data_IF_312780319808
#
_entry.id   IF_312780319808
#
_cell.length_a   1.000
_cell.length_b   1.000
_cell.length_c   1.000
_cell.angle_alpha   90.00
_cell.angle_beta   90.00
_cell.angle_gamma   90.00
#
_symmetry.space_group_name_H-M   'P 1'
#
loop_
_entity.id
_entity.type
_entity.pdbx_description
1 polymer ?
#
# COMPACT_ATOMS: atom_id res chain seq x y z
N UNK A 1 8.07 19.33 21.83
CA UNK A 1 7.49 18.53 21.23
C UNK A 1 7.26 19.06 19.64
N UNK A 2 7.83 17.96 18.61
CA UNK A 2 7.59 18.71 16.76
C UNK A 2 6.05 18.26 16.75
N UNK A 3 5.96 19.48 16.06
CA UNK A 3 4.26 19.46 16.07
C UNK A 3 4.42 19.28 14.25
N UNK A 4 3.22 18.25 13.95
CA UNK A 4 2.83 17.96 12.40
C UNK A 4 1.22 18.06 12.61
N UNK A 5 0.82 18.40 11.09
CA UNK A 5 -0.33 18.72 10.67
C UNK A 5 -0.97 16.42 11.08
N UNK A 6 -0.40 15.86 9.84
CA UNK A 6 -0.41 14.64 10.25
C UNK A 6 0.25 13.53 10.62
N UNK A 7 0.44 12.45 11.28
CA UNK A 7 1.10 11.28 11.65
C UNK A 7 0.56 9.87 10.83
N UNK A 8 1.80 9.83 10.41
CA UNK A 8 1.27 8.32 9.51
C UNK A 8 1.82 6.77 10.52
N UNK A 9 1.23 5.73 10.93
CA UNK A 9 2.17 4.84 11.62
C UNK A 9 1.60 3.71 10.53
N UNK A 10 3.34 3.44 10.49
CA UNK A 10 3.33 1.52 9.47
C UNK A 10 3.84 3.11 8.01
N UNK A 11 4.92 2.46 7.53
CA UNK A 11 5.51 2.42 6.59
C UNK A 11 4.87 0.84 5.38
N UNK A 12 4.39 0.61 5.12
CA UNK A 12 3.55 -0.37 3.99
C UNK A 12 2.96 0.55 3.03
N UNK A 13 2.85 -0.16 2.28
CA UNK A 13 1.76 0.54 0.87
C UNK A 13 1.15 1.26 1.31
N UNK A 14 -0.38 1.28 1.95
CA UNK A 14 -1.38 2.06 2.53
C UNK A 14 -0.46 2.85 3.42
N UNK A 15 0.28 3.47 4.71
CA UNK A 15 1.08 4.28 5.01
C UNK A 15 2.15 5.51 3.87
N UNK A 16 2.12 4.44 3.33
CA UNK A 16 3.44 5.45 2.24
C UNK A 16 2.17 6.29 1.29
N UNK A 17 1.31 5.49 0.76
CA UNK A 17 0.19 6.28 -0.11
C UNK A 17 -0.36 7.54 0.93
N UNK A 18 -1.11 7.71 1.94
CA UNK A 18 -1.13 8.13 3.15
C UNK A 18 -0.71 9.37 3.73
N UNK A 19 0.77 8.92 3.93
CA UNK A 19 1.97 9.93 3.86
C UNK A 19 2.67 11.27 3.08
N UNK A 20 2.46 10.36 1.72
CA UNK A 20 2.35 11.29 0.44
C UNK A 20 1.92 11.85 -0.08
N UNK A 21 0.38 11.49 -0.24
CA UNK A 21 -1.04 12.34 -0.17
C UNK A 21 -0.74 13.48 0.48
N UNK A 22 -1.06 13.29 2.21
CA UNK A 22 -0.71 14.50 3.12
C UNK A 22 0.43 15.45 2.70
N UNK A 23 1.79 14.88 2.49
CA UNK A 23 3.09 15.60 2.28
C UNK A 23 1.97 16.61 0.84
N UNK A 24 2.31 16.09 -0.18
CA UNK A 24 1.67 16.54 -1.49
C UNK A 24 1.14 17.73 -1.22
N UNK A 25 -0.34 17.30 -0.37
CA UNK A 25 -1.27 18.38 0.20
C UNK A 25 -0.53 19.51 0.86
N UNK A 26 0.45 20.09 1.02
CA UNK A 26 1.44 20.59 1.89
C UNK A 26 1.04 20.55 3.15
N UNK A 27 0.53 19.52 3.77
CA UNK A 27 0.41 19.18 5.11
C UNK A 27 1.72 18.77 5.61
N UNK A 28 2.42 19.51 6.96
CA UNK A 28 3.19 18.57 6.86
C UNK A 28 3.30 17.28 8.38
N UNK A 29 3.67 16.77 7.28
CA UNK A 29 3.35 14.87 7.58
C UNK A 29 4.59 14.52 8.21
N UNK A 30 4.64 13.20 9.11
CA UNK A 30 5.49 12.39 9.64
C UNK A 30 5.02 11.09 9.61
N UNK A 31 5.91 10.07 8.91
CA UNK A 31 5.57 8.97 8.50
C UNK A 31 6.55 8.33 9.73
N UNK A 32 5.87 7.24 10.57
CA UNK A 32 6.64 6.38 11.34
C UNK A 32 6.70 5.21 11.20
N UNK A 33 8.24 4.34 10.88
CA UNK A 33 8.43 2.81 10.56
C UNK A 33 8.95 2.51 11.63
N UNK A 34 8.70 1.20 11.81
CA UNK A 34 9.91 0.27 13.10
C UNK A 34 11.43 0.17 12.65
N UNK A 35 11.34 -0.09 11.03
CA UNK A 35 12.48 -0.22 10.55
C UNK A 35 12.94 0.49 9.23
N UNK A 36 14.21 0.59 8.52
CA UNK A 36 13.66 1.12 7.14
C UNK A 36 13.30 0.34 6.51
N UNK A 37 14.09 -1.66 6.68
CA UNK A 37 13.42 -3.03 6.15
C UNK A 37 12.45 -3.09 5.87
N UNK A 38 10.90 -2.31 6.67
CA UNK A 38 9.94 -2.27 6.24
C UNK A 38 9.71 -1.46 6.12
N UNK A 39 10.31 -0.81 5.05
CA UNK A 39 9.31 0.85 4.00
C UNK A 39 8.88 -0.01 2.37
N UNK A 40 7.99 -0.22 2.56
CA UNK A 40 7.17 -0.54 1.19
C UNK A 40 7.98 -2.35 1.01
N UNK A 41 7.85 -3.27 2.17
CA UNK A 41 8.10 -4.27 2.02
C UNK A 41 7.01 -5.26 1.76
N UNK A 42 7.13 -6.37 0.54
CA UNK A 42 6.37 -7.03 -0.01
C UNK A 42 6.30 -8.27 1.33
N UNK A 43 5.56 -8.24 2.04
CA UNK A 43 5.51 -9.97 2.74
C UNK A 43 5.03 -10.82 2.18
N UNK A 44 4.57 -10.99 1.10
CA UNK A 44 3.62 -12.11 0.73
C UNK A 44 4.57 -12.29 -0.72
N UNK A 45 3.73 -12.70 -2.14
CA UNK A 45 4.37 -12.21 -3.13
C UNK A 45 4.82 -10.98 -4.07
N UNK A 46 5.83 -11.13 -4.33
CA UNK A 46 6.69 -9.74 -5.17
C UNK A 46 5.60 -9.31 -5.90
N UNK A 47 4.32 -9.03 -6.04
CA UNK A 47 3.66 -8.28 -7.55
C UNK A 47 2.69 -7.29 -6.52
N UNK A 48 2.77 -6.34 -7.83
CA UNK A 48 1.61 -5.41 -7.74
C UNK A 48 0.16 -5.53 -8.79
N UNK A 49 -0.92 -5.24 -8.67
CA UNK A 49 -1.88 -5.53 -9.49
C UNK A 49 -2.12 -7.08 -8.92
N UNK A 50 -3.41 -7.12 -10.33
CA UNK A 50 -3.74 -8.46 -10.90
C UNK A 50 -5.20 -8.59 -10.35
N UNK A 51 -6.11 -9.94 -10.64
CA UNK A 51 -7.63 -9.62 -10.75
C UNK A 51 -8.07 -8.29 -9.33
N UNK A 52 -8.96 -7.71 -9.90
CA UNK A 52 -9.30 -6.13 -8.96
C UNK A 52 -8.42 -5.92 -7.91
N UNK A 53 -7.08 -5.80 -8.15
CA UNK A 53 -6.35 -5.28 -7.38
C UNK A 53 -5.50 -4.46 -8.53
N UNK A 54 -5.14 -4.62 -9.40
CA UNK A 54 -5.02 -3.47 -10.84
C UNK A 54 -5.68 -2.46 -11.16
N UNK A 55 -6.68 -2.19 -10.87
CA UNK A 55 -8.19 -1.35 -11.12
C UNK A 55 -7.61 -0.38 -9.92
N UNK A 56 -7.69 -1.03 -8.57
CA UNK A 56 -7.09 -0.06 -7.61
C UNK A 56 -5.89 0.94 -7.57
N UNK A 57 -5.11 0.03 -8.09
CA UNK A 57 -3.54 0.76 -8.45
C UNK A 57 -3.58 1.53 -9.39
N UNK A 58 -4.36 1.60 -10.53
CA UNK A 58 -4.60 3.04 -11.35
C UNK A 58 -5.74 3.61 -10.73
N UNK A 59 -6.37 3.54 -10.26
CA UNK A 59 -7.41 4.49 -9.36
C UNK A 59 -6.29 5.31 -8.26
N UNK A 60 -5.74 4.76 -7.55
CA UNK A 60 -4.50 5.10 -7.10
C UNK A 60 -3.85 6.62 -7.41
N UNK A 61 -3.15 5.67 -9.03
CA UNK A 61 -2.31 6.61 -9.74
C UNK A 61 -3.04 7.92 -10.31
N UNK A 62 -4.26 7.65 -10.59
CA UNK A 62 -5.38 8.73 -11.32
C UNK A 62 -5.70 9.77 -10.07
N UNK A 63 -5.17 9.65 -8.83
CA UNK A 63 -5.29 10.66 -7.48
C UNK A 63 -4.16 11.10 -7.21
N UNK A 64 -2.99 10.82 -8.22
CA UNK A 64 -1.27 11.45 -7.81
C UNK A 64 -0.80 10.54 -6.92
N UNK A 65 -1.43 8.82 -6.70
CA UNK A 65 -0.67 8.29 -6.10
C UNK A 65 0.86 7.70 -6.56
N UNK A 66 1.57 6.97 -5.76
CA UNK A 66 3.06 6.53 -6.27
C UNK A 66 2.89 4.60 -6.20
N UNK A 67 1.95 4.36 -6.07
CA UNK A 67 2.90 2.63 -5.84
C UNK A 67 2.53 2.17 -7.71
N UNK A 68 1.85 2.56 -8.13
CA UNK A 68 1.87 2.35 -9.92
C UNK A 68 3.22 2.87 -10.08
N UNK A 69 3.56 4.02 -10.34
CA UNK A 69 4.70 4.58 -10.62
C UNK A 69 6.62 3.73 -10.18
N UNK A 70 6.15 3.20 -8.59
CA UNK A 70 7.23 2.77 -8.06
C UNK A 70 7.25 1.14 -8.99
N UNK A 71 6.15 0.60 -9.12
CA UNK A 71 5.93 -0.77 -9.50
C UNK A 71 6.49 -0.83 -10.95
N UNK A 72 6.12 0.18 -11.47
CA UNK A 72 6.51 0.54 -13.34
C UNK A 72 7.75 0.14 -13.76
N UNK A 73 8.83 1.16 -12.14
CA UNK A 73 10.16 1.17 -12.22
C UNK A 73 11.16 -0.06 -11.29
N UNK A 74 10.26 -1.11 -10.95
CA UNK A 74 10.90 -2.15 -10.20
C UNK A 74 9.90 -3.33 -10.82
N UNK A 75 9.37 -3.60 -12.12
CA UNK A 75 9.00 -4.71 -12.44
C UNK A 75 10.07 -5.03 -13.29
N UNK A 76 10.00 -6.76 -13.11
CA UNK A 76 10.44 -7.77 -13.36
C UNK A 76 9.57 -8.33 -14.72
N UNK A 77 8.23 -8.73 -14.58
CA UNK A 77 7.35 -8.74 -15.87
C UNK A 77 5.96 -8.20 -15.54
N UNK A 78 5.52 -8.31 -16.46
CA UNK A 78 4.02 -7.41 -16.49
C UNK A 78 3.35 -7.81 -17.31
N UNK A 79 2.14 -8.76 -16.93
CA UNK A 79 0.90 -9.24 -17.69
C UNK A 79 -0.74 -9.15 -17.29
N UNK A 80 -1.10 -8.45 -18.53
CA UNK A 80 -2.58 -8.18 -18.70
C UNK A 80 -3.15 -9.58 -17.78
N UNK A 81 -3.94 -9.80 -17.17
CA UNK A 81 -4.76 -10.67 -16.85
C UNK A 81 -6.62 -10.48 -16.95
N UNK A 82 -6.76 -11.72 -17.62
CA UNK A 82 -8.43 -11.75 -17.92
C UNK A 82 -8.74 -11.19 -19.57
N UNK A 83 -7.28 -11.12 -20.37
CA UNK A 83 -7.51 -10.81 -21.38
C UNK A 83 -9.13 -10.97 -22.57
N UNK A 84 -9.22 -12.32 -22.19
CA UNK A 84 -10.03 -13.34 -23.19
C UNK A 84 -11.51 -12.59 -22.67
N UNK A 85 -11.77 -12.11 -21.40
CA UNK A 85 -13.01 -12.35 -20.56
C UNK A 85 -13.56 -11.02 -20.29
N UNK A 86 -13.15 -9.55 -21.35
CA UNK A 86 -13.79 -8.76 -21.73
C UNK A 86 -13.04 -7.63 -20.89
N UNK A 87 -13.46 -6.67 -20.98
CA UNK A 87 -12.62 -5.16 -20.84
C UNK A 87 -12.67 -4.86 -19.42
N UNK A 88 -13.88 -4.97 -18.89
CA UNK A 88 -14.45 -5.04 -17.31
C UNK A 88 -13.09 -5.48 -16.28
N UNK A 89 -12.63 -6.62 -16.63
CA UNK A 89 -11.59 -7.54 -15.86
C UNK A 89 -10.45 -7.72 -16.51
N UNK A 90 -9.91 -6.79 -17.41
CA UNK A 90 -8.87 -6.96 -17.64
C UNK A 90 -8.16 -6.14 -16.23
N UNK A 91 -7.02 -6.83 -16.11
CA UNK A 91 -6.42 -6.48 -15.35
C UNK A 91 -5.03 -6.61 -14.89
N UNK A 92 -3.89 -5.00 -14.73
CA UNK A 92 -2.70 -5.38 -14.95
C UNK A 92 -1.94 -6.41 -13.83
N UNK A 93 -0.84 -7.04 -13.91
CA UNK A 93 -0.28 -7.29 -12.90
C UNK A 93 1.19 -7.26 -13.45
N UNK A 94 1.95 -6.51 -12.25
CA UNK A 94 3.14 -6.63 -12.56
C UNK A 94 4.08 -7.49 -11.48
N UNK A 95 5.29 -8.03 -11.83
CA UNK A 95 5.93 -8.99 -10.56
C UNK A 95 7.31 -8.38 -10.68
N UNK A 96 7.51 -8.05 -9.32
CA UNK A 96 8.57 -6.82 -9.04
C UNK A 96 9.93 -7.73 -8.12
N UNK A 97 10.52 -7.02 -8.90
CA UNK A 97 12.08 -7.11 -7.76
C UNK A 97 12.00 -5.92 -6.00
N UNK A 98 11.62 -6.97 -5.36
CA UNK A 98 11.62 -6.77 -4.05
C UNK A 98 12.59 -5.63 -3.79
N UNK A 99 13.57 -5.44 -3.67
CA UNK A 99 14.69 -4.99 -3.31
C UNK A 99 14.62 -3.98 -4.01
N UNK A 100 14.63 -3.90 -5.62
CA UNK A 100 14.57 -2.62 -6.16
C UNK A 100 13.14 -1.47 -5.99
N UNK A 101 12.02 -2.26 -6.09
CA UNK A 101 10.76 -1.61 -5.25
C UNK A 101 11.15 -1.03 -4.09
N UNK A 102 11.45 -1.60 -3.38
CA UNK A 102 12.14 -0.45 -1.69
C UNK A 102 12.91 0.20 -1.76
N UNK A 103 13.96 0.21 -2.41
CA UNK A 103 15.07 1.46 -3.09
C UNK A 103 14.27 2.31 -3.54
N UNK A 104 13.43 2.19 -4.59
CA UNK A 104 12.75 3.85 -5.55
C UNK A 104 11.97 3.99 -4.74
N UNK A 105 10.80 3.69 -3.39
CA UNK A 105 9.53 3.86 -2.64
C UNK A 105 11.11 4.90 -1.89
N UNK A 106 11.91 4.11 -1.14
CA UNK A 106 12.84 4.86 -0.29
C UNK A 106 13.19 6.13 -0.51
N UNK A 107 13.84 6.30 -1.51
CA UNK A 107 13.82 7.59 -2.60
C UNK A 107 12.97 8.87 -2.84
N UNK A 108 11.93 8.24 -3.19
CA UNK A 108 10.98 8.92 -3.03
C UNK A 108 10.34 9.46 -2.03
N UNK A 109 10.23 9.20 -1.07
CA UNK A 109 9.91 9.54 0.34
C UNK A 109 10.85 10.30 1.00
N UNK A 110 12.37 10.47 0.75
CA UNK A 110 13.36 11.00 1.15
C UNK A 110 13.18 12.10 0.43
N UNK A 111 13.10 12.45 -0.91
CA UNK A 111 13.28 13.65 -1.50
C UNK A 111 11.88 14.34 -1.40
N UNK A 112 10.25 13.88 -0.74
CA UNK A 112 9.71 14.40 -0.49
C UNK A 112 9.38 15.26 0.46
N UNK A 113 8.51 16.70 -0.15
CA UNK A 113 8.69 17.90 0.40
C UNK A 113 7.14 17.25 1.56
N UNK A 114 7.42 18.64 3.18
CA UNK A 114 6.51 18.23 3.70
C UNK A 114 6.60 16.78 4.82
N UNK A 115 7.48 15.87 4.93
CA UNK A 115 7.42 14.58 4.56
C UNK A 115 8.85 14.60 5.92
N UNK A 116 8.66 13.83 6.83
CA UNK A 116 9.82 13.74 7.64
C UNK A 116 8.98 11.58 7.92
N UNK A 117 10.39 10.78 7.62
CA UNK A 117 10.36 9.75 7.54
C UNK A 117 11.35 9.86 9.12
N UNK A 118 10.43 8.78 9.91
CA UNK A 118 11.42 8.06 11.22
C UNK A 118 11.28 6.23 11.45
N UNK A 119 12.42 6.44 12.03
CA UNK A 119 12.50 4.60 12.33
C UNK A 119 12.40 4.89 14.01
N UNK A 120 10.54 4.82 14.29
CA UNK A 120 10.80 4.39 15.63
C UNK A 120 9.28 4.01 15.07
N UNK A 121 8.85 3.26 16.68
CA UNK A 121 7.63 2.66 16.83
C UNK A 121 6.61 3.00 17.28
N UNK A 122 5.29 3.21 16.64
CA UNK A 122 4.30 4.42 17.49
C UNK A 122 4.13 3.13 18.55
N UNK A 123 3.46 3.62 19.89
CA UNK A 123 3.08 2.81 21.19
C UNK A 123 1.72 3.13 21.55
N UNK A 124 1.44 4.68 21.73
CA UNK A 124 0.31 4.78 21.87
C UNK A 124 -0.42 6.14 21.25
N UNK A 125 -1.46 6.63 21.25
CA UNK A 125 -2.28 7.37 20.59
C UNK A 125 -2.34 8.32 21.52
N UNK A 126 -2.47 9.48 21.57
CA UNK A 126 -2.87 10.60 22.54
C UNK A 126 -4.38 11.10 22.29
N UNK A 127 -5.09 10.88 23.04
CA UNK A 127 -6.66 11.23 22.46
C UNK A 127 -7.29 12.04 24.36
N UNK A 128 -7.52 12.97 23.65
CA UNK A 128 -8.39 14.03 24.82
C UNK A 128 -9.35 14.79 24.16
N UNK A 129 -10.72 15.08 24.77
CA UNK A 129 -12.33 15.25 24.16
C UNK A 129 -12.32 14.62 22.99
N UNK A 130 -12.21 13.02 22.92
CA UNK A 130 -12.57 12.57 21.60
C UNK A 130 -11.59 13.32 20.22
N UNK A 131 -10.59 13.53 20.63
CA UNK A 131 -9.54 14.28 19.55
C UNK A 131 -8.32 13.88 19.66
N UNK A 132 -7.76 13.44 18.25
CA UNK A 132 -6.35 13.24 18.35
C UNK A 132 -5.44 14.25 18.77
N UNK A 133 -4.89 14.20 19.61
CA UNK A 133 -3.38 15.41 20.17
C UNK A 133 -2.39 14.94 19.68
N UNK A 134 -2.25 13.27 19.52
CA UNK A 134 -0.35 13.12 19.28
C UNK A 134 -0.03 11.81 19.34
N UNK A 135 1.20 11.24 19.25
CA UNK A 135 1.12 10.16 19.48
C UNK A 135 2.55 9.77 20.34
N UNK A 136 3.16 8.26 20.99
CA UNK A 136 3.93 8.26 22.04
C UNK A 136 4.74 7.40 21.45
N UNK A 137 5.51 7.22 20.86
CA UNK A 137 6.76 6.04 20.08
C UNK A 137 7.61 5.90 21.12
N UNK A 138 8.08 4.81 21.25
CA UNK A 138 9.47 4.09 21.99
C UNK A 138 10.96 4.83 21.66
N UNK A 139 10.75 6.02 21.29
CA UNK A 139 11.99 7.35 21.36
C UNK A 139 11.61 8.46 21.57
N UNK A 140 10.14 9.23 21.60
CA UNK A 140 9.52 10.49 21.73
C UNK A 140 8.23 10.80 21.36
N UNK A 141 7.51 11.77 21.53
CA UNK A 141 6.30 12.49 21.85
C UNK A 141 5.82 13.35 20.51
N UNK A 142 4.80 12.93 19.47
CA UNK A 142 4.56 14.29 18.48
C UNK A 142 3.13 14.52 18.50
N UNK A 143 2.66 15.61 18.43
CA UNK A 143 1.95 16.13 18.45
C UNK A 143 1.47 16.27 17.20
N UNK A 144 0.23 16.01 16.89
CA UNK A 144 -0.21 15.71 15.35
C UNK A 144 -2.25 16.24 16.12
N UNK A 145 -2.56 16.82 14.37
CA UNK A 145 -3.91 16.93 14.09
C UNK A 145 -4.61 15.56 13.43
N UNK A 146 -4.29 14.59 13.33
CA UNK A 146 -4.98 13.87 12.37
C UNK A 146 -3.21 12.73 12.55
N UNK A 147 -4.03 11.38 12.81
CA UNK A 147 -3.35 10.33 12.67
C UNK A 147 -4.18 8.84 11.59
N UNK A 148 -3.24 8.57 10.82
CA UNK A 148 -3.19 7.51 9.97
C UNK A 148 -3.04 6.73 10.81
N UNK A 149 -3.47 5.08 11.00
CA UNK A 149 -2.97 4.00 11.43
C UNK A 149 -2.70 3.12 10.33
N UNK A 150 -2.05 2.53 10.05
CA UNK A 150 -1.63 1.45 8.70
C UNK A 150 -0.16 0.62 9.04
N UNK A 151 -0.76 0.01 10.32
CA UNK A 151 0.30 -1.03 10.68
C UNK A 151 0.32 -2.58 9.71
N UNK A 152 -0.80 -3.19 9.23
CA UNK A 152 -0.83 -4.11 8.81
C UNK A 152 -0.76 -5.62 9.63
N UNK A 153 0.42 -5.91 8.94
CA UNK A 153 0.55 -7.29 9.60
C UNK A 153 1.28 -7.17 10.63
N UNK A 154 2.02 -6.34 10.82
CA UNK A 154 3.31 -6.09 12.18
C UNK A 154 2.06 -5.55 13.45
N UNK A 155 1.30 -5.21 13.76
CA UNK A 155 0.70 -5.10 15.16
C UNK A 155 -0.41 -6.09 15.18
N UNK A 156 0.59 -6.39 16.49
CA UNK A 156 -0.03 -7.64 17.38
C UNK A 156 0.61 -9.19 16.37
N UNK A 157 1.39 -8.74 15.25
CA UNK A 157 1.60 -10.10 14.34
C UNK A 157 1.82 -11.22 14.67
N UNK A 158 1.79 -12.50 14.38
CA UNK A 158 2.05 -13.45 14.78
C UNK A 158 1.95 -14.60 13.20
N UNK A 159 3.09 -15.78 13.08
CA UNK A 159 3.88 -16.54 11.96
C UNK A 159 3.28 -17.92 12.47
N UNK A 160 2.17 -18.42 11.39
CA UNK A 160 2.06 -19.94 11.85
C UNK A 160 2.74 -20.29 10.56
N UNK A 161 3.55 -21.52 10.88
CA UNK A 161 4.39 -22.35 9.83
C UNK A 161 3.55 -24.39 10.42
N UNK A 162 2.41 -24.54 9.46
CA UNK A 162 2.12 -26.00 10.32
C UNK A 162 2.02 -25.54 12.22
N UNK A 163 2.59 -26.75 12.68
CA UNK A 163 2.87 -26.76 13.76
C UNK A 163 3.73 -25.57 14.59
N UNK A 164 4.20 -24.94 13.74
CA UNK A 164 5.22 -23.58 14.46
C UNK A 164 4.03 -22.40 14.67
N UNK A 165 4.59 -21.76 15.86
CA UNK A 165 3.52 -20.97 15.38
C UNK A 165 4.67 -19.43 16.61
N UNK A 166 4.95 -18.22 15.94
CA UNK A 166 6.15 -17.30 16.73
C UNK A 166 5.08 -15.87 16.39
N UNK A 167 5.11 -15.09 17.66
CA UNK A 167 5.58 -13.74 17.49
C UNK A 167 5.81 -13.05 17.11
N UNK A 168 5.41 -12.61 15.69
CA UNK A 168 6.34 -11.59 15.03
C UNK A 168 6.17 -10.85 13.87
N UNK A 169 6.69 -10.17 13.26
CA UNK A 169 5.76 -9.45 11.99
C UNK A 169 6.31 -10.36 10.76
N UNK A 170 5.81 -10.19 9.70
CA UNK A 170 6.57 -10.86 8.38
C UNK A 170 8.30 -10.90 8.29
N UNK A 171 8.53 -12.28 8.27
CA UNK A 171 10.10 -12.77 7.73
C UNK A 171 10.77 -12.88 9.24
N UNK A 172 10.50 -12.77 10.37
CA UNK A 172 10.86 -12.72 11.52
C UNK A 172 10.93 -11.24 12.10
N UNK A 173 10.87 -9.91 11.12
CA UNK A 173 11.03 -8.64 11.81
C UNK A 173 9.99 -8.59 13.08
N UNK A 174 10.67 -7.68 13.83
CA UNK A 174 9.59 -6.90 14.66
C UNK A 174 8.43 -6.99 14.93
N UNK A 175 7.47 -7.14 15.74
CA UNK A 175 6.25 -6.81 15.68
C UNK A 175 6.11 -5.77 16.62
N UNK A 176 4.69 -4.90 16.47
CA UNK A 176 4.55 -3.95 17.44
C UNK A 176 3.31 -4.68 18.37
N UNK A 177 3.45 -4.32 19.86
CA UNK A 177 2.96 -5.06 20.71
C UNK A 177 1.79 -3.83 21.29
N UNK A 178 2.14 -2.80 21.87
CA UNK A 178 2.03 -1.53 22.75
C UNK A 178 1.02 -1.26 22.05
N UNK A 179 0.81 -0.57 20.73
CA UNK A 179 -0.29 0.65 20.27
C UNK A 179 -1.66 -0.47 20.03
N UNK A 180 -1.87 -2.08 20.42
CA UNK A 180 -3.19 -2.68 20.21
C UNK A 180 -3.63 -2.21 21.51
N UNK A 181 -2.93 -2.11 22.36
CA UNK A 181 -3.88 -2.11 23.99
C UNK A 181 -4.00 -0.73 23.60
N UNK A 182 -3.40 0.43 23.61
CA UNK A 182 -3.89 1.92 23.39
C UNK A 182 -5.16 2.02 22.36
N UNK A 183 -5.00 1.41 20.93
CA UNK A 183 -6.27 1.72 20.17
C UNK A 183 -7.31 1.06 21.12
N UNK A 184 -7.24 -0.27 21.73
CA UNK A 184 -8.62 -0.70 22.11
C UNK A 184 -9.09 0.21 23.64
N UNK A 185 -8.18 0.66 24.17
CA UNK A 185 -8.40 1.62 25.62
C UNK A 185 -8.99 3.08 24.92
N UNK A 186 -9.23 3.27 23.92
CA UNK A 186 -10.19 4.26 23.01
C UNK A 186 -11.06 3.90 22.16
N UNK A 187 -11.45 2.76 22.54
CA UNK A 187 -12.30 2.44 22.14
C UNK A 187 -12.56 1.64 20.35
N UNK A 188 -11.23 1.79 20.35
CA UNK A 188 -11.43 0.68 18.95
C UNK A 188 -11.35 -0.86 19.02
N UNK A 189 -12.48 -1.37 17.95
CA UNK A 189 -12.22 -2.87 18.19
C UNK A 189 -11.53 -3.15 17.20
N UNK A 190 -10.14 -4.34 17.69
CA UNK A 190 -9.58 -5.13 17.29
C UNK A 190 -9.79 -6.41 16.81
N UNK A 191 -9.46 -6.70 15.29
CA UNK A 191 -10.20 -8.32 15.22
C UNK A 191 -8.74 -8.40 14.34
N UNK A 192 -8.33 -9.77 14.53
CA UNK A 192 -7.40 -10.42 13.47
C UNK A 192 -7.85 -11.10 12.43
N UNK A 193 -6.89 -11.30 11.24
CA UNK A 193 -7.31 -11.29 9.82
C UNK A 193 -6.13 -12.49 9.96
N UNK A 194 -6.49 -13.73 9.39
CA UNK A 194 -5.22 -14.00 8.39
C UNK A 194 -4.65 -13.36 7.06
N UNK A 195 -3.75 -14.02 6.76
CA UNK A 195 -3.10 -13.87 5.18
C UNK A 195 -2.04 -15.42 4.91
N UNK A 196 -2.06 -16.13 4.01
CA UNK A 196 -1.70 -17.00 3.52
C UNK A 196 -0.48 -16.80 2.65
N UNK A 197 0.57 -16.48 2.64
CA UNK A 197 2.12 -16.49 1.57
C UNK A 197 2.22 -18.16 0.81
N UNK A 198 2.74 -18.19 -0.23
CA UNK A 198 2.89 -19.31 -0.96
C UNK A 198 4.31 -19.94 -0.39
N UNK A 199 4.46 -21.37 -0.40
CA UNK A 199 5.40 -21.80 -0.08
C UNK A 199 7.01 -21.01 -0.80
N UNK A 200 8.48 -20.92 -0.61
CA UNK A 200 9.00 -20.77 -1.01
C UNK A 200 10.07 -22.14 -1.30
N UNK A 201 10.34 -22.69 -2.25
CA UNK A 201 11.20 -23.07 -2.46
C UNK A 201 12.62 -22.78 -3.29
N UNK A 202 13.83 -23.73 -2.89
CA UNK A 202 14.87 -23.48 -3.51
C UNK A 202 15.15 -23.84 -5.11
N UNK A 203 15.97 -22.72 -5.67
CA UNK A 203 15.44 -22.73 -7.04
C UNK A 203 16.21 -23.68 -7.79
N UNK A 204 17.32 -24.44 -6.93
CA UNK A 204 17.82 -25.54 -7.65
C UNK A 204 17.40 -26.79 -7.47
N UNK A 205 16.33 -26.86 -6.34
CA UNK A 205 15.18 -27.87 -6.36
C UNK A 205 13.85 -27.97 -7.50
N UNK A 206 14.22 -27.13 -8.31
CA UNK A 206 13.09 -26.59 -9.62
C UNK A 206 13.42 -27.87 -10.77
N UNK A 207 12.54 -28.43 -10.92
CA UNK A 207 12.63 -29.47 -12.58
C UNK A 207 11.58 -28.37 -13.61
N UNK A 208 13.16 -27.01 -14.42
CA UNK A 208 12.40 -26.68 -15.44
C UNK A 208 12.22 -27.40 -16.42
N UNK A 209 12.42 -28.51 -16.48
CA UNK A 209 11.84 -29.76 -17.73
C UNK A 209 10.75 -29.81 -17.78
N UNK A 210 9.83 -29.27 -16.66
CA UNK A 210 8.03 -30.21 -16.41
C UNK A 210 7.43 -28.70 -16.79
N UNK A 211 8.15 -27.60 -16.96
CA UNK A 211 7.26 -25.94 -17.17
C UNK A 211 7.26 -25.65 -17.72
N UNK A 212 6.23 -24.79 -18.72
CA UNK A 212 6.05 -24.39 -20.25
C UNK A 212 6.89 -22.63 -19.72
N UNK A 213 7.61 -22.17 -20.55
CA UNK A 213 8.43 -20.94 -20.91
C UNK A 213 7.22 -20.39 -21.62
N UNK A 214 6.32 -19.20 -20.12
CA UNK A 214 5.77 -18.41 -20.95
C UNK A 214 6.70 -17.47 -20.87
N UNK A 215 6.50 -16.82 -22.53
CA UNK A 215 7.12 -15.81 -22.63
C UNK A 215 5.79 -14.20 -23.06
N UNK A 216 6.47 -13.18 -22.30
CA UNK A 216 5.57 -12.54 -21.98
C UNK A 216 5.95 -11.33 -23.07
N UNK A 217 5.62 -10.93 -24.06
CA UNK A 217 5.75 -9.58 -25.21
C UNK A 217 5.69 -8.79 -23.98
N UNK A 218 6.89 -7.31 -24.52
CA UNK A 218 6.60 -6.02 -24.18
C UNK A 218 5.40 -5.66 -24.47
N UNK A 219 4.11 -5.63 -22.86
CA UNK A 219 3.22 -4.38 -23.59
C UNK A 219 3.32 -3.66 -22.89
N UNK A 220 3.09 -2.79 -23.88
CA UNK A 220 2.93 -1.34 -22.88
C UNK A 220 2.06 -0.91 -22.53
N UNK A 221 1.96 -1.90 -21.64
CA UNK A 221 0.85 -1.54 -20.49
C UNK A 221 1.96 -1.23 -19.00
N UNK A 222 1.66 -0.19 -18.51
CA UNK A 222 2.19 0.46 -17.47
C UNK A 222 1.35 0.50 -16.47
N UNK A 223 1.50 0.90 -15.17
CA UNK A 223 0.23 1.22 -14.00
C UNK A 223 0.23 2.95 -14.03
N UNK A 224 1.09 3.59 -14.50
CA UNK A 224 1.64 4.72 -14.90
C UNK A 224 0.84 5.06 -15.64
N UNK A 225 -0.18 6.26 -15.93
CA UNK A 225 -1.07 6.60 -16.96
C UNK A 225 -0.48 7.60 -17.96
N UNK A 226 0.68 7.51 -18.67
CA UNK A 226 1.69 7.98 -19.45
C UNK A 226 0.17 9.34 -20.42
N UNK A 227 -0.83 8.76 -20.67
CA UNK A 227 -2.11 9.50 -21.70
C UNK A 227 -2.65 10.35 -20.68
N UNK A 228 -2.62 10.87 -19.14
CA UNK A 228 -2.98 12.14 -18.34
C UNK A 228 -4.68 11.34 -18.37
N UNK A 229 -5.22 9.97 -17.95
CA UNK A 229 -6.44 9.67 -17.31
C UNK A 229 -6.18 9.85 -15.73
N UNK A 230 -7.28 10.48 -15.20
CA UNK A 230 -7.42 11.20 -14.15
C UNK A 230 -9.11 10.70 -13.68
N UNK A 231 -9.62 10.76 -12.57
CA UNK A 231 -10.41 10.35 -12.10
C UNK A 231 -12.00 11.40 -12.56
N UNK A 232 -12.87 11.04 -13.13
CA UNK A 232 -13.74 12.18 -13.93
C UNK A 232 -14.42 13.16 -13.03
N UNK A 233 -14.60 14.20 -13.08
CA UNK A 233 -15.06 14.95 -12.37
C UNK A 233 -16.66 14.97 -12.12
N UNK A 234 -16.93 15.37 -10.83
CA UNK A 234 -18.35 14.95 -10.86
C UNK A 234 -19.49 14.92 -11.99
N UNK A 235 -19.46 16.39 -12.35
CA UNK A 235 -20.34 16.23 -14.13
C UNK A 235 -20.00 15.12 -14.74
N UNK A 236 -18.54 14.58 -15.33
CA UNK A 236 -18.61 13.22 -16.16
C UNK A 236 -18.81 12.36 -15.33
N UNK A 237 -18.77 12.01 -14.08
CA UNK A 237 -19.30 11.00 -13.07
C UNK A 237 -20.31 10.31 -13.60
N UNK A 238 -21.41 11.65 -13.42
CA UNK A 238 -22.75 11.72 -13.54
C UNK A 238 -23.58 10.73 -15.00
N UNK A 239 -22.84 12.15 -15.89
CA UNK A 239 -22.54 11.54 -17.34
C UNK A 239 -22.51 9.86 -17.61
N UNK A 240 -21.57 10.05 -16.91
CA UNK A 240 -21.26 8.20 -17.24
C UNK A 240 -22.54 7.33 -16.36
N UNK A 241 -22.70 7.64 -14.95
CA UNK A 241 -23.60 6.64 -14.46
C UNK A 241 -25.05 6.91 -15.42
N UNK A 242 -25.50 8.03 -15.99
CA UNK A 242 -26.74 7.93 -16.84
C UNK A 242 -26.54 7.19 -18.17
N UNK A 243 -25.59 7.10 -18.15
CA UNK A 243 -24.94 5.68 -19.80
C UNK A 243 -24.80 6.77 -20.60
N UNK A 244 -24.27 7.92 -20.43
CA UNK A 244 -23.08 8.48 -21.46
C UNK A 244 -24.11 9.04 -22.88
N UNK A 245 -23.44 8.46 -24.12
CA UNK A 245 -23.70 9.24 -25.13
C UNK A 245 -24.84 8.02 -25.50
N UNK A 246 -24.94 6.78 -25.05
CA UNK A 246 -26.27 5.98 -25.30
C UNK A 246 -27.45 6.29 -25.08
N UNK A 247 -27.07 6.85 -23.66
CA UNK A 247 -28.80 7.27 -22.92
C UNK A 247 -29.03 8.49 -23.83
N UNK A 248 -28.12 9.51 -24.45
CA UNK A 248 -28.38 10.44 -25.31
C UNK A 248 -29.27 10.08 -26.38
N UNK A 249 -28.66 8.99 -26.87
CA UNK A 249 -28.96 8.43 -28.37
C UNK A 249 -30.53 8.03 -27.58
N UNK A 250 -30.55 7.28 -26.82
CA UNK A 250 -31.78 6.38 -26.76
C UNK A 250 -32.71 7.35 -25.98
N UNK A 251 -33.02 9.23 -25.73
CA UNK A 251 -34.05 9.67 -25.04
C UNK A 251 -34.02 9.49 -23.74
N UNK A 252 -33.06 9.05 -23.17
CA UNK A 252 -33.29 8.21 -21.41
C UNK A 252 -32.58 9.31 -20.27
N UNK A 253 -32.47 10.57 -20.65
CA UNK A 253 -32.60 11.97 -19.85
C UNK A 253 -33.99 12.47 -19.49
#
# INVERSE_FOLDING_TARGET
MSKYDVVVVGAGHAGIEAALASARMGKKTLLLCIDITNVGYMACNPSIGGTGKGHIVREIDALGGEMGINADKAAIQKKMLNSTKGPAVFSLRAQEDKVQYQKEIIKTLEVQKNLDLKYEECEEIIVKDKKIKGVVTNKSKYECKAAVIATGVYLDGEIIIGPYTKQSGPSGYKRSERLTKSLQSNGIDIRKFKTGTPARIYRDSIDYSQLEKEIVEESETDFKNTEGFRLPTEVEWEWFARGGQIAIEQGTF
#
